data_IF_951832294538
#
_entry.id   IF_951832294538
#
_cell.length_a   1.000
_cell.length_b   1.000
_cell.length_c   1.000
_cell.angle_alpha   90.00
_cell.angle_beta   90.00
_cell.angle_gamma   90.00
#
_symmetry.space_group_name_H-M   'P 1'
#
loop_
_entity.id
_entity.type
_entity.pdbx_description
1 polymer ?
#
# COMPACT_ATOMS: atom_id res chain seq x y z
N UNK A 1 0.88 12.22 -19.61
CA UNK A 1 2.24 12.02 -20.36
C UNK A 1 1.40 12.54 -21.82
N UNK A 2 2.25 13.57 -22.29
CA UNK A 2 1.73 13.99 -24.02
C UNK A 2 2.96 13.43 -24.52
N UNK A 3 4.39 12.93 -24.09
CA UNK A 3 5.77 12.54 -25.23
C UNK A 3 6.15 11.62 -24.38
N UNK A 4 7.64 10.56 -25.30
CA UNK A 4 8.09 9.72 -24.71
C UNK A 4 9.26 10.31 -23.77
N UNK A 5 9.39 12.17 -23.48
CA UNK A 5 10.14 12.54 -22.52
C UNK A 5 9.67 12.87 -21.26
N UNK A 6 8.27 12.91 -21.32
CA UNK A 6 7.70 12.61 -20.10
C UNK A 6 7.91 11.25 -19.07
N UNK A 7 7.80 10.48 -20.05
CA UNK A 7 8.40 8.67 -19.70
C UNK A 7 9.62 8.83 -18.91
N UNK A 8 10.77 9.33 -19.74
CA UNK A 8 11.96 9.10 -19.44
C UNK A 8 12.12 10.02 -17.71
N UNK A 9 11.34 11.58 -17.90
CA UNK A 9 11.63 12.00 -16.74
C UNK A 9 11.01 11.40 -15.10
N UNK A 10 10.02 10.58 -15.73
CA UNK A 10 9.31 9.40 -14.78
C UNK A 10 10.78 8.73 -13.62
N UNK A 11 11.65 8.14 -15.30
CA UNK A 11 12.37 7.47 -14.28
C UNK A 11 14.05 8.31 -13.70
N UNK A 12 14.25 9.44 -14.08
CA UNK A 12 15.31 10.46 -13.91
C UNK A 12 14.89 11.30 -12.62
N UNK A 13 13.85 11.71 -12.14
CA UNK A 13 13.22 12.08 -11.02
C UNK A 13 12.64 11.82 -9.76
N UNK A 14 13.10 12.84 -9.05
CA UNK A 14 12.63 12.51 -7.59
C UNK A 14 11.75 13.64 -7.26
N UNK A 15 10.39 12.63 -7.15
CA UNK A 15 9.44 13.68 -6.32
C UNK A 15 9.45 13.22 -4.86
N UNK A 16 10.27 13.34 -3.82
CA UNK A 16 10.01 13.01 -2.24
C UNK A 16 10.73 11.21 -2.33
N UNK A 17 9.84 10.69 -3.49
CA UNK A 17 10.48 9.04 -2.96
C UNK A 17 10.66 8.40 -4.52
N UNK A 18 11.68 7.84 -4.84
CA UNK A 18 11.80 7.27 -6.33
C UNK A 18 11.05 5.79 -6.18
N UNK A 19 9.91 6.14 -7.09
CA UNK A 19 8.94 5.35 -7.36
C UNK A 19 8.15 5.29 -8.89
N UNK A 20 9.16 5.19 -10.16
CA UNK A 20 8.44 5.61 -11.18
C UNK A 20 7.55 4.57 -11.69
N UNK A 21 7.61 3.24 -11.13
CA UNK A 21 6.17 2.28 -11.64
C UNK A 21 4.99 2.63 -11.17
N UNK A 22 5.06 3.37 -9.52
CA UNK A 22 3.68 3.96 -9.41
C UNK A 22 3.43 5.16 -10.04
N UNK A 23 4.52 6.36 -10.04
CA UNK A 23 3.96 7.26 -11.04
C UNK A 23 3.42 6.56 -12.60
N UNK A 24 4.41 5.88 -13.31
CA UNK A 24 3.44 5.48 -14.37
C UNK A 24 1.88 5.06 -14.31
N UNK A 25 2.02 4.24 -13.12
CA UNK A 25 0.78 3.41 -13.12
C UNK A 25 -0.59 4.79 -12.86
N UNK A 26 -0.44 5.43 -12.00
CA UNK A 26 -1.16 6.75 -12.18
C UNK A 26 -0.62 7.61 -13.25
N UNK A 27 -0.15 7.92 -14.23
CA UNK A 27 0.25 8.20 -15.47
C UNK A 27 -0.97 7.24 -16.72
N UNK A 28 -1.36 6.34 -16.19
CA UNK A 28 -2.42 5.30 -16.90
C UNK A 28 -3.48 5.77 -16.31
N UNK A 29 -3.73 5.99 -15.31
CA UNK A 29 -4.90 5.84 -14.38
C UNK A 29 -5.56 7.13 -15.24
N UNK A 30 -4.65 8.72 -14.46
CA UNK A 30 -5.08 9.90 -15.19
C UNK A 30 -5.44 9.54 -16.61
N UNK A 31 -5.00 8.74 -17.75
CA UNK A 31 -5.79 8.70 -19.41
C UNK A 31 -6.42 7.92 -19.22
N UNK A 32 -7.07 7.00 -18.09
CA UNK A 32 -8.41 6.32 -18.58
C UNK A 32 -9.40 6.67 -17.88
N UNK A 33 -9.24 7.47 -16.50
CA UNK A 33 -9.93 8.04 -15.68
C UNK A 33 -9.95 9.41 -15.49
N UNK A 34 -9.45 10.46 -16.10
CA UNK A 34 -9.29 11.34 -15.78
C UNK A 34 -8.95 11.50 -14.00
N UNK A 35 -9.52 12.31 -13.29
CA UNK A 35 -9.34 12.60 -11.99
C UNK A 35 -10.96 12.01 -10.98
N UNK A 36 -11.24 11.31 -11.82
CA UNK A 36 -12.45 10.40 -11.24
C UNK A 36 -11.61 9.38 -10.22
N UNK A 37 -11.76 9.42 -8.95
CA UNK A 37 -10.86 8.56 -7.82
C UNK A 37 -12.01 7.30 -7.93
N UNK A 38 -12.81 7.30 -8.51
CA UNK A 38 -13.63 5.95 -8.10
C UNK A 38 -12.41 4.82 -9.32
N UNK A 39 -12.52 5.43 -10.40
CA UNK A 39 -10.99 4.72 -11.75
C UNK A 39 -10.25 4.46 -10.40
N UNK A 40 -9.23 5.26 -10.32
CA UNK A 40 -8.15 4.45 -9.35
C UNK A 40 -8.28 3.90 -8.01
N UNK A 41 -9.46 3.82 -7.67
CA UNK A 41 -9.94 2.80 -6.45
C UNK A 41 -10.30 1.46 -7.55
N UNK A 42 -10.95 1.03 -8.38
CA UNK A 42 -10.87 0.63 -9.37
C UNK A 42 -8.89 -0.57 -9.61
N UNK A 43 -8.96 0.62 -9.91
CA UNK A 43 -7.36 -0.06 -10.00
C UNK A 43 -7.02 -0.55 -8.96
N UNK A 44 -6.55 -0.09 -7.80
CA UNK A 44 -6.22 -0.69 -6.36
C UNK A 44 -7.34 -1.69 -6.15
N UNK A 45 -8.28 -1.99 -6.46
CA UNK A 45 -9.16 -3.59 -6.55
C UNK A 45 -8.31 -4.28 -6.89
N UNK A 46 -8.33 -4.12 -8.69
CA UNK A 46 -7.93 -5.16 -9.50
C UNK A 46 -6.42 -5.52 -8.91
N UNK A 47 -5.68 -4.39 -8.72
CA UNK A 47 -4.32 -5.32 -8.25
C UNK A 47 -4.61 -6.18 -7.18
N UNK A 48 -5.09 -5.52 -6.20
CA UNK A 48 -5.95 -6.89 -4.69
C UNK A 48 -6.33 -8.08 -5.38
N UNK A 49 -7.31 -8.29 -6.13
CA UNK A 49 -7.72 -9.68 -6.88
C UNK A 49 -6.33 -10.06 -7.21
N UNK A 50 -5.90 -9.11 -8.46
CA UNK A 50 -4.62 -10.16 -9.09
C UNK A 50 -3.64 -10.78 -7.88
N UNK A 51 -2.78 -9.81 -6.75
CA UNK A 51 -2.61 -10.57 -6.10
C UNK A 51 -2.62 -11.29 -5.42
N UNK A 52 -4.11 -11.90 -4.79
CA UNK A 52 -4.62 -12.87 -4.11
C UNK A 52 -4.59 -14.09 -5.21
N UNK A 53 -4.80 -13.82 -6.36
CA UNK A 53 -4.49 -14.83 -7.60
C UNK A 53 -3.49 -15.16 -7.42
N UNK A 54 -2.40 -14.52 -7.24
CA UNK A 54 -1.29 -14.69 -7.73
C UNK A 54 -0.23 -15.37 -6.36
N UNK A 55 -0.78 -14.97 -5.13
CA UNK A 55 -0.78 -15.72 -3.68
C UNK A 55 -1.23 -17.61 -4.09
N UNK A 56 -2.62 -17.52 -4.48
CA UNK A 56 -3.29 -18.32 -5.03
C UNK A 56 -2.23 -19.81 -5.70
N UNK A 57 -1.39 -19.14 -6.41
CA UNK A 57 -0.69 -19.87 -7.57
C UNK A 57 0.40 -20.14 -7.02
N UNK A 58 1.33 -18.75 -5.95
CA UNK A 58 2.17 -19.06 -5.30
C UNK A 58 2.09 -20.75 -4.33
N UNK A 59 0.95 -20.02 -3.51
CA UNK A 59 0.97 -21.35 -2.72
C UNK A 59 0.55 -23.12 -3.18
N UNK A 60 0.04 -22.79 -4.28
CA UNK A 60 0.02 -24.46 -5.31
C UNK A 60 1.51 -24.83 -5.21
N UNK A 61 2.45 -23.62 -6.14
CA UNK A 61 3.52 -23.72 -6.83
C UNK A 61 4.66 -24.55 -5.66
N UNK A 62 4.54 -23.91 -4.02
CA UNK A 62 4.84 -24.97 -2.61
C UNK A 62 4.38 -25.61 -2.14
N UNK A 63 3.76 -26.11 -2.99
CA UNK A 63 3.02 -27.50 -2.95
C UNK A 63 1.62 -27.79 -1.93
N UNK A 64 0.92 -26.74 -1.60
CA UNK A 64 -0.25 -26.61 -0.80
C UNK A 64 -1.30 -27.75 -1.52
N UNK A 65 -2.35 -27.51 -0.78
CA UNK A 65 -3.71 -28.36 -1.24
C UNK A 65 -4.22 -26.94 -2.11
N UNK A 66 -5.56 -27.67 -2.96
CA UNK A 66 -6.44 -26.31 -3.57
C UNK A 66 -6.96 -25.51 -2.72
N UNK A 67 -7.77 -26.12 -0.90
CA UNK A 67 -8.07 -25.63 -0.31
C UNK A 67 -7.37 -24.66 0.59
N UNK A 68 -6.24 -25.33 1.03
CA UNK A 68 -4.97 -24.40 1.71
C UNK A 68 -4.93 -23.79 0.57
N UNK A 69 -4.34 -23.36 -0.32
CA UNK A 69 -4.10 -21.94 -1.48
C UNK A 69 -4.97 -21.31 -1.40
N UNK A 70 -6.16 -21.39 -1.18
CA UNK A 70 -7.03 -20.64 -1.54
C UNK A 70 -7.73 -20.00 0.31
N UNK A 71 -7.32 -20.91 1.24
CA UNK A 71 -7.65 -20.58 2.59
C UNK A 71 -6.34 -19.39 2.48
N UNK A 72 -5.28 -19.45 2.40
CA UNK A 72 -4.08 -18.35 2.13
C UNK A 72 -4.52 -17.27 1.78
N UNK A 73 -5.01 -17.27 -0.11
CA UNK A 73 -5.45 -16.23 -0.32
C UNK A 73 -6.44 -15.30 0.32
N UNK A 74 -7.25 -16.10 0.80
CA UNK A 74 -8.14 -15.69 1.76
C UNK A 74 -7.82 -14.74 2.93
N UNK A 75 -7.08 -15.69 3.43
CA UNK A 75 -6.32 -15.11 4.76
C UNK A 75 -5.11 -13.58 4.33
N UNK A 76 -5.03 -13.40 3.44
CA UNK A 76 -4.04 -12.42 2.91
C UNK A 76 -5.00 -11.13 2.44
N UNK A 77 -6.21 -11.16 1.70
CA UNK A 77 -6.97 -10.57 0.99
C UNK A 77 -8.22 -10.08 2.27
N UNK A 78 -8.37 -10.71 3.43
CA UNK A 78 -9.47 -10.26 3.96
C UNK A 78 -8.62 -9.74 5.39
N UNK A 79 -6.84 -9.72 5.55
CA UNK A 79 -6.45 -9.30 7.07
C UNK A 79 -6.74 -7.75 6.70
N UNK A 80 -7.73 -7.23 6.76
CA UNK A 80 -7.68 -5.32 7.05
C UNK A 80 -7.73 -5.03 7.74
N UNK A 81 -6.90 -5.58 9.44
CA UNK A 81 -6.11 -4.97 9.95
C UNK A 81 -4.12 -4.44 9.21
N UNK A 82 -4.15 -5.21 8.45
CA UNK A 82 -2.67 -5.08 8.21
C UNK A 82 -2.94 -4.76 6.34
N UNK A 83 -4.13 -4.45 5.65
CA UNK A 83 -3.50 -4.39 4.62
C UNK A 83 -4.76 -3.31 3.69
N UNK A 84 -6.30 -3.13 4.64
CA UNK A 84 -7.14 -1.78 4.31
C UNK A 84 -6.50 -0.68 3.72
N UNK A 85 -5.11 -0.05 4.24
CA UNK A 85 -4.84 1.16 3.65
C UNK A 85 -4.39 1.34 2.51
N UNK A 86 -3.67 0.07 1.91
CA UNK A 86 -3.50 -0.16 0.25
C UNK A 86 -4.68 -0.34 -0.62
N UNK A 87 -5.64 -0.29 -0.09
CA UNK A 87 -7.41 -0.14 -0.96
C UNK A 87 -7.91 1.70 -0.64
N UNK A 88 -7.56 2.25 0.77
CA UNK A 88 -8.36 2.65 1.17
C UNK A 88 -7.62 4.24 0.16
N UNK A 89 -6.54 4.33 0.81
CA UNK A 89 -5.64 4.75 0.11
C UNK A 89 -4.63 4.84 -2.06
N UNK A 90 -5.04 5.97 -1.76
CA UNK A 90 -4.79 5.86 -3.43
C UNK A 90 -3.22 5.54 -3.71
N UNK A 91 -2.42 5.94 -3.20
CA UNK A 91 -0.76 5.66 -2.75
C UNK A 91 -1.08 4.62 -2.50
N UNK A 92 -1.43 3.86 -1.48
CA UNK A 92 -1.12 2.10 -1.14
C UNK A 92 -0.89 1.42 -2.48
N UNK A 93 -0.92 1.84 -3.78
CA UNK A 93 -0.97 0.83 -4.72
C UNK A 93 0.54 0.80 -4.76
N UNK A 94 1.54 1.61 -3.74
CA UNK A 94 2.85 1.25 -4.03
C UNK A 94 3.42 0.07 -3.21
N UNK A 95 2.36 -0.47 -2.12
CA UNK A 95 2.75 -1.81 -1.62
C UNK A 95 2.06 -3.22 -2.50
N UNK A 96 0.55 -2.84 -3.65
CA UNK A 96 0.16 -3.34 -4.13
C UNK A 96 0.78 -3.80 -5.16
N UNK A 97 1.58 -3.03 -5.91
CA UNK A 97 2.60 -3.20 -7.35
C UNK A 97 4.04 -3.69 -6.92
N UNK A 98 4.31 -3.80 -5.74
CA UNK A 98 5.60 -4.45 -4.73
C UNK A 98 5.44 -5.80 -5.09
N UNK A 99 3.93 -6.26 -4.40
CA UNK A 99 3.30 -7.62 -3.97
C UNK A 99 3.33 -7.99 -5.19
N UNK A 100 2.61 -7.84 -6.60
CA UNK A 100 1.72 -8.11 -7.65
C UNK A 100 3.80 -8.46 -8.25
N UNK A 101 4.63 -7.98 -8.47
CA UNK A 101 5.76 -8.51 -9.00
C UNK A 101 6.79 -8.82 -8.04
N UNK A 102 6.42 -8.97 -6.37
CA UNK A 102 7.52 -9.57 -5.80
C UNK A 102 6.90 -11.37 -5.94
N UNK A 103 5.14 -11.27 -6.15
CA UNK A 103 4.23 -12.82 -6.52
C UNK A 103 4.87 -13.21 -7.23
N UNK A 104 5.12 -12.43 -8.26
CA UNK A 104 5.14 -12.64 -10.03
C UNK A 104 6.46 -13.69 -10.34
N UNK A 105 7.45 -13.06 -9.41
CA UNK A 105 9.35 -13.27 -9.65
C UNK A 105 9.35 -14.52 -8.32
N UNK A 106 9.07 -14.49 -7.77
CA UNK A 106 8.77 -15.90 -6.94
C UNK A 106 8.38 -16.97 -7.71
N UNK A 107 7.07 -16.92 -8.29
CA UNK A 107 6.29 -17.56 -9.40
C UNK A 107 7.37 -18.28 -10.43
N UNK A 108 8.01 -17.39 -11.04
CA UNK A 108 8.80 -17.38 -12.29
C UNK A 108 9.82 -18.41 -11.45
N UNK A 109 10.80 -17.91 -10.75
CA UNK A 109 12.18 -18.12 -10.78
C UNK A 109 11.96 -19.91 -9.67
N UNK A 110 11.08 -19.99 -9.17
CA UNK A 110 10.15 -21.35 -8.58
C UNK A 110 10.27 -22.62 -9.77
N UNK A 111 9.41 -21.79 -10.87
CA UNK A 111 9.05 -22.89 -11.69
C UNK A 111 10.46 -23.69 -12.80
N UNK A 112 11.63 -23.06 -12.48
CA UNK A 112 12.49 -23.42 -12.87
C UNK A 112 13.09 -23.87 -13.99
N UNK A 113 12.48 -23.01 -15.13
CA UNK A 113 12.75 -22.41 -16.66
C UNK A 113 14.19 -22.16 -16.76
N UNK A 114 14.44 -22.20 -17.71
CA UNK A 114 15.95 -21.67 -18.28
C UNK A 114 16.22 -20.23 -18.37
N UNK A 115 14.79 -19.51 -18.66
CA UNK A 115 14.82 -18.21 -19.23
C UNK A 115 13.99 -17.68 -18.00
N UNK A 116 13.45 -17.93 -16.43
CA UNK A 116 13.23 -17.61 -15.55
C UNK A 116 14.14 -16.81 -14.20
N UNK A 117 15.34 -16.98 -14.35
CA UNK A 117 16.60 -16.03 -13.33
C UNK A 117 15.99 -14.52 -14.45
N UNK A 118 15.61 -14.80 -15.28
CA UNK A 118 16.57 -13.38 -16.04
C UNK A 118 14.72 -12.27 -16.14
N UNK A 119 13.77 -13.14 -16.29
CA UNK A 119 12.68 -12.49 -16.06
C UNK A 119 12.26 -12.20 -14.71
N UNK A 120 12.45 -13.29 -13.54
CA UNK A 120 12.55 -12.80 -12.00
C UNK A 120 13.71 -11.50 -11.73
N UNK A 121 14.50 -11.28 -12.60
CA UNK A 121 15.75 -10.36 -11.98
C UNK A 121 14.54 -9.14 -12.76
N UNK A 122 14.05 -9.01 -13.92
CA UNK A 122 12.65 -8.09 -14.38
C UNK A 122 11.90 -7.86 -13.69
N UNK A 123 10.83 -8.58 -13.07
CA UNK A 123 10.10 -8.27 -11.52
C UNK A 123 10.51 -7.78 -10.79
N UNK A 124 11.81 -8.38 -10.44
CA UNK A 124 12.65 -7.82 -8.78
C UNK A 124 12.95 -6.49 -9.07
N UNK A 125 13.29 -6.01 -10.38
CA UNK A 125 13.62 -4.44 -10.35
C UNK A 125 12.02 -3.82 -10.86
N UNK A 126 11.30 -4.36 -11.15
CA UNK A 126 9.82 -3.51 -11.25
C UNK A 126 9.42 -3.64 -9.66
N UNK A 127 9.75 -4.58 -8.77
CA UNK A 127 9.63 -4.01 -7.62
C UNK A 127 9.59 -3.61 -6.87
N UNK A 128 11.33 -3.67 -7.03
CA UNK A 128 12.06 -2.32 -6.39
C UNK A 128 11.68 -0.70 -6.90
N UNK A 129 11.10 -0.87 -8.52
CA UNK A 129 11.00 0.39 -8.88
C UNK A 129 9.82 1.10 -8.05
N UNK A 130 8.72 -0.23 -7.92
CA UNK A 130 7.43 -0.17 -6.75
C UNK A 130 7.47 0.83 -5.85
N UNK A 131 8.29 0.04 -4.70
CA UNK A 131 8.43 0.49 -3.12
C UNK A 131 10.16 -0.48 -2.86
N UNK A 132 10.39 0.61 -2.05
CA UNK A 132 12.18 0.38 -2.08
C UNK A 132 12.42 -0.71 -1.15
N UNK A 133 11.44 -1.19 -0.09
CA UNK A 133 11.16 -2.27 0.84
C UNK A 133 12.30 -3.45 -0.24
N UNK A 134 11.81 -3.40 -1.72
CA UNK A 134 11.64 -4.84 -2.21
C UNK A 134 13.02 -4.60 -2.44
N UNK A 135 14.06 -4.02 -2.22
CA UNK A 135 15.39 -4.26 -2.26
C UNK A 135 16.01 -5.70 -1.61
N UNK A 136 14.89 -5.83 -0.82
CA UNK A 136 15.26 -7.20 -0.01
C UNK A 136 15.22 -8.63 -0.89
N UNK A 137 14.35 -8.55 -2.23
CA UNK A 137 13.90 -9.22 -2.61
C UNK A 137 14.68 -10.17 -3.70
N UNK A 138 15.88 -9.42 -4.42
CA UNK A 138 16.25 -10.61 -4.88
C UNK A 138 17.19 -11.61 -3.88
N UNK A 139 17.96 -11.48 -2.96
CA UNK A 139 18.56 -12.07 -1.43
C UNK A 139 17.22 -13.50 -1.61
N UNK A 140 16.06 -12.80 -1.10
CA UNK A 140 15.08 -13.69 -0.76
C UNK A 140 14.50 -14.74 -1.60
N UNK A 141 14.60 -14.23 -2.96
CA UNK A 141 14.38 -15.40 -4.09
C UNK A 141 15.07 -16.39 -4.61
N UNK A 142 16.67 -16.22 -4.15
CA UNK A 142 17.69 -17.09 -4.10
C UNK A 142 17.26 -18.17 -2.90
N UNK A 143 17.19 -17.58 -1.69
CA UNK A 143 16.91 -18.48 -0.66
C UNK A 143 15.15 -19.09 -0.62
N UNK A 144 14.60 -18.66 -1.26
CA UNK A 144 13.08 -19.67 -1.80
C UNK A 144 13.72 -20.28 -2.81
N UNK A 145 14.28 -20.21 -3.83
CA UNK A 145 14.83 -21.31 -4.49
C UNK A 145 15.83 -22.32 -3.81
N UNK A 146 16.18 -22.18 -2.64
CA UNK A 146 17.37 -22.92 -1.85
C UNK A 146 16.04 -24.07 -1.04
N UNK A 147 15.23 -23.52 -0.62
CA UNK A 147 14.62 -24.14 0.48
C UNK A 147 12.94 -25.03 -0.81
N UNK A 148 13.16 -24.35 -1.55
CA UNK A 148 11.86 -24.77 -2.40
C UNK A 148 12.37 -26.65 -3.16
N UNK A 149 13.78 -26.78 -3.07
CA UNK A 149 14.06 -27.98 -4.01
C UNK A 149 14.74 -29.08 -3.27
N UNK A 150 14.28 -30.00 -3.61
CA UNK A 150 15.11 -31.20 -2.54
C UNK A 150 16.37 -31.62 -2.75
N UNK A 151 16.77 -31.13 -3.89
CA UNK A 151 17.96 -31.82 -4.26
C UNK A 151 18.78 -30.29 -5.33
N UNK A 152 18.71 -29.26 -5.06
CA UNK A 152 19.50 -28.67 -5.51
C UNK A 152 21.22 -28.00 -5.56
N UNK A 153 21.86 -28.46 -6.68
CA UNK A 153 23.14 -28.05 -6.47
C UNK A 153 23.21 -26.38 -6.23
N UNK A 154 23.16 -26.27 -4.96
CA UNK A 154 23.44 -24.51 -4.78
C UNK A 154 24.45 -23.66 -5.34
N UNK A 155 25.06 -23.97 -5.89
CA UNK A 155 26.72 -23.33 -6.59
C UNK A 155 25.95 -23.03 -7.76
N UNK A 156 24.76 -23.93 -8.89
CA UNK A 156 24.16 -23.78 -9.82
C UNK A 156 23.08 -22.89 -9.49
N UNK A 157 22.58 -22.49 -7.72
CA UNK A 157 21.29 -21.76 -8.05
C UNK A 157 22.13 -20.47 -7.27
N UNK A 158 23.20 -20.32 -7.06
CA UNK A 158 24.12 -18.93 -6.51
C UNK A 158 24.71 -18.13 -8.22
N UNK A 159 25.30 -19.34 -9.20
CA UNK A 159 25.75 -18.91 -10.60
C UNK A 159 24.58 -18.47 -11.04
N UNK A 160 23.58 -18.71 -11.54
CA UNK A 160 22.36 -18.45 -12.40
C UNK A 160 21.33 -17.45 -11.74
N UNK A 161 21.86 -16.81 -10.28
CA UNK A 161 21.54 -15.76 -9.82
C UNK A 161 21.95 -14.09 -10.09
N UNK A 162 22.75 -13.87 -10.74
CA UNK A 162 23.68 -13.02 -11.47
C UNK A 162 22.29 -12.23 -11.55
N UNK A 163 21.12 -12.64 -12.66
CA UNK A 163 20.11 -11.44 -13.35
C UNK A 163 19.91 -10.35 -12.21
N UNK A 164 19.44 -11.34 -10.67
CA UNK A 164 18.63 -10.69 -9.72
C UNK A 164 19.99 -9.42 -8.93
N UNK A 165 21.16 -9.94 -9.26
CA UNK A 165 22.04 -9.42 -8.84
C UNK A 165 22.35 -7.77 -9.69
N UNK A 166 22.12 -8.08 -10.85
CA UNK A 166 22.20 -7.15 -12.20
C UNK A 166 20.51 -6.25 -11.83
N UNK A 167 19.79 -7.03 -11.13
CA UNK A 167 18.34 -5.72 -10.88
C UNK A 167 18.95 -4.94 -9.87
N UNK A 168 19.14 -5.05 -9.06
CA UNK A 168 19.28 -4.28 -7.83
C UNK A 168 20.59 -4.02 -7.64
N UNK A 169 21.94 -3.98 -8.60
CA UNK A 169 22.64 -3.16 -8.89
C UNK A 169 21.78 -1.78 -9.72
N UNK A 170 20.98 -2.39 -10.70
CA UNK A 170 20.51 -0.83 -11.93
C UNK A 170 19.43 0.06 -11.10
N UNK A 171 18.66 -1.07 -9.98
CA UNK A 171 17.95 0.04 -8.91
C UNK A 171 18.65 0.92 -8.43
N UNK A 172 20.01 -0.02 -7.86
CA UNK A 172 20.59 1.45 -6.68
C UNK A 172 21.42 2.61 -7.27
N UNK A 173 21.61 2.30 -8.78
CA UNK A 173 22.38 3.48 -9.81
C UNK A 173 21.21 3.97 -9.92
N UNK A 174 20.18 3.78 -10.61
CA UNK A 174 19.04 4.66 -10.79
C UNK A 174 18.76 5.51 -9.91
N UNK A 175 18.62 4.94 -8.39
CA UNK A 175 18.02 4.87 -7.49
C UNK A 175 19.37 6.35 -7.03
N UNK A 176 19.83 6.16 -7.12
CA UNK A 176 21.48 6.91 -6.57
C UNK A 176 21.37 8.83 -7.64
N UNK A 177 21.35 8.30 -9.43
CA UNK A 177 21.45 9.45 -9.97
C UNK A 177 20.24 10.27 -9.32
N UNK A 178 19.12 9.61 -9.11
CA UNK A 178 18.06 10.46 -9.15
C UNK A 178 17.82 11.51 -7.61
N UNK A 179 19.33 11.28 -6.93
CA UNK A 179 19.25 11.83 -5.52
C UNK A 179 18.29 11.47 -4.15
N UNK A 180 17.93 10.03 -4.55
CA UNK A 180 16.80 9.64 -3.99
C UNK A 180 17.74 9.03 -2.73
N UNK A 181 18.80 8.58 -2.33
CA UNK A 181 19.73 8.41 -1.45
C UNK A 181 19.87 9.32 -0.22
N UNK A 182 19.85 10.31 -0.86
CA UNK A 182 20.06 11.70 0.11
C UNK A 182 18.47 12.00 0.60
N UNK A 183 17.77 11.38 1.36
CA UNK A 183 16.13 12.57 1.96
C UNK A 183 16.42 13.67 2.86
N UNK A 184 16.88 14.75 1.53
CA UNK A 184 16.74 16.11 2.41
C UNK A 184 16.07 16.52 3.30
N UNK A 185 14.94 16.45 2.23
CA UNK A 185 13.57 16.86 3.13
C UNK A 185 12.23 15.68 3.61
N UNK A 186 13.33 14.66 4.05
CA UNK A 186 11.97 13.77 4.46
C UNK A 186 11.88 13.48 6.30
N UNK A 187 10.41 13.97 6.29
CA UNK A 187 10.42 13.85 8.12
C UNK A 187 10.87 13.05 9.17
N UNK A 188 11.37 13.56 10.02
CA UNK A 188 12.28 12.69 10.93
C UNK A 188 11.55 11.34 11.35
N UNK A 189 10.42 11.10 10.84
CA UNK A 189 9.66 9.41 10.93
C UNK A 189 10.03 8.75 10.34
N UNK A 190 10.82 9.23 9.13
CA UNK A 190 11.35 8.34 7.94
C UNK A 190 12.82 7.96 8.25
N UNK A 191 13.61 8.68 8.87
CA UNK A 191 14.68 7.94 9.25
C UNK A 191 15.33 7.06 9.84
N UNK A 192 16.06 6.19 9.88
CA UNK A 192 15.94 5.01 10.41
C UNK A 192 17.05 5.03 11.68
N UNK A 193 15.96 4.40 12.81
CA UNK A 193 16.21 4.07 14.23
C UNK A 193 17.11 2.95 14.59
N UNK A 194 17.70 3.08 15.69
CA UNK A 194 18.43 1.51 16.33
C UNK A 194 17.90 1.56 17.52
N UNK A 195 17.67 2.46 18.17
CA UNK A 195 16.92 2.65 19.48
C UNK A 195 16.26 1.52 19.75
N UNK A 196 16.42 0.94 20.78
CA UNK A 196 15.95 -0.81 20.58
C UNK A 196 14.81 -1.02 20.80
N UNK A 197 14.34 0.21 22.11
CA UNK A 197 12.85 0.03 22.35
C UNK A 197 11.96 0.37 21.18
N UNK A 198 12.17 1.21 20.41
CA UNK A 198 11.43 1.48 19.35
C UNK A 198 11.39 0.32 18.02
N UNK A 199 12.46 0.09 18.04
CA UNK A 199 12.72 -1.74 17.42
C UNK A 199 12.17 -2.68 17.84
N UNK A 200 11.91 -2.73 18.84
CA UNK A 200 10.95 -3.86 19.73
C UNK A 200 9.59 -3.35 19.64
N UNK A 201 9.23 -2.36 19.44
CA UNK A 201 7.89 -1.97 19.64
C UNK A 201 6.97 -1.86 18.14
N UNK A 202 7.80 -1.86 16.97
CA UNK A 202 7.94 -1.89 16.01
C UNK A 202 7.59 -3.25 15.37
N UNK A 203 8.66 -4.18 16.01
CA UNK A 203 8.19 -5.67 15.77
C UNK A 203 6.98 -6.25 15.93
N UNK A 204 6.61 -5.84 17.28
CA UNK A 204 5.18 -5.84 17.81
C UNK A 204 4.33 -5.78 17.26
N UNK A 205 4.37 -4.49 16.83
CA UNK A 205 3.02 -3.73 16.14
C UNK A 205 3.33 -4.27 14.59
N UNK A 206 4.54 -4.69 13.72
CA UNK A 206 4.63 -5.20 12.39
C UNK A 206 4.11 -7.31 12.94
N UNK A 207 4.20 -7.54 13.86
CA UNK A 207 3.58 -8.55 14.20
C UNK A 207 2.03 -8.81 14.02
N UNK A 208 1.55 -7.69 15.17
CA UNK A 208 -0.07 -7.49 15.36
C UNK A 208 -0.60 -7.44 13.78
N UNK A 209 -0.08 -6.58 12.74
CA UNK A 209 -0.98 -6.26 11.53
C UNK A 209 -0.44 -7.32 10.61
N UNK A 210 0.93 -7.89 10.66
CA UNK A 210 1.10 -8.86 9.26
C UNK A 210 1.01 -10.23 9.61
N UNK A 211 1.29 -10.47 10.94
CA UNK A 211 0.20 -12.23 11.20
C UNK A 211 -0.79 -12.25 12.16
N UNK A 212 -1.28 -11.27 13.03
CA UNK A 212 -2.32 -11.56 14.24
C UNK A 212 -3.53 -12.73 13.21
N UNK A 213 -4.21 -11.49 12.20
CA UNK A 213 -5.43 -12.47 11.56
C UNK A 213 -4.66 -13.85 10.99
N UNK A 214 -3.60 -14.18 10.17
CA UNK A 214 -3.02 -15.18 9.95
C UNK A 214 -2.98 -16.21 11.24
N UNK A 215 -2.45 -15.45 12.30
CA UNK A 215 -2.44 -16.76 13.10
C UNK A 215 -3.79 -17.28 14.22
N UNK A 216 -4.68 -16.25 14.13
CA UNK A 216 -6.01 -16.83 14.18
C UNK A 216 -6.09 -18.13 13.41
N UNK A 217 -6.49 -17.65 12.10
CA UNK A 217 -6.93 -18.39 10.97
C UNK A 217 -6.30 -19.69 10.56
N UNK A 218 -4.71 -19.84 11.14
CA UNK A 218 -4.29 -21.17 11.88
C UNK A 218 -4.55 -22.06 12.85
N UNK A 219 -4.43 -21.31 14.22
CA UNK A 219 -5.46 -21.76 15.37
C UNK A 219 -6.78 -22.75 15.35
N UNK A 220 -7.76 -21.75 14.31
CA UNK A 220 -9.25 -22.12 14.19
C UNK A 220 -9.20 -23.60 13.10
N UNK A 221 -8.09 -23.68 12.18
CA UNK A 221 -7.96 -24.32 10.94
C UNK A 221 -7.16 -25.52 12.24
N UNK A 222 -6.15 -25.20 12.87
CA UNK A 222 -5.37 -26.49 13.75
C UNK A 222 -6.41 -27.01 15.00
N UNK A 223 -7.51 -26.26 15.53
CA UNK A 223 -8.35 -26.94 16.18
C UNK A 223 -9.49 -27.60 15.56
N UNK A 224 -10.05 -27.59 14.45
CA UNK A 224 -10.51 -28.32 13.57
C UNK A 224 -10.06 -29.84 13.41
N UNK A 225 -8.83 -29.88 13.33
CA UNK A 225 -7.94 -31.03 12.90
C UNK A 225 -6.87 -31.92 14.31
N UNK A 226 -7.01 -31.38 15.06
CA UNK A 226 -6.28 -31.50 16.17
C UNK A 226 -5.78 -33.21 16.13
N UNK A 227 -6.61 -33.63 15.98
CA UNK A 227 -6.45 -35.34 15.87
C UNK A 227 -5.46 -35.69 14.63
N UNK A 228 -4.37 -36.08 15.16
CA UNK A 228 -3.19 -36.21 14.05
C UNK A 228 -3.02 -35.12 12.60
N UNK A 229 -2.66 -34.05 13.68
CA UNK A 229 -2.05 -32.71 12.78
C UNK A 229 -0.44 -32.92 13.10
N UNK A 230 -0.24 -33.91 12.11
CA UNK A 230 1.12 -34.31 12.18
C UNK A 230 1.73 -33.42 10.57
N UNK A 231 2.76 -32.55 10.72
CA UNK A 231 2.62 -31.55 8.78
C UNK A 231 3.64 -32.71 8.35
N UNK A 232 3.48 -32.41 7.20
CA UNK A 232 4.38 -33.05 5.65
C UNK A 232 5.44 -32.43 5.83
N UNK A 233 6.50 -32.86 5.18
CA UNK A 233 7.53 -32.59 4.97
C UNK A 233 7.27 -31.35 3.82
N UNK A 234 6.51 -31.51 3.13
CA UNK A 234 6.29 -30.03 2.15
C UNK A 234 5.54 -28.74 2.93
N UNK A 235 4.59 -29.22 3.79
CA UNK A 235 3.98 -28.73 4.36
C UNK A 235 4.93 -27.68 5.56
N UNK A 236 5.93 -28.49 6.02
CA UNK A 236 6.54 -27.97 6.76
C UNK A 236 7.68 -26.63 6.06
N UNK A 237 8.09 -27.45 4.84
CA UNK A 237 8.67 -26.49 3.64
C UNK A 237 8.37 -25.21 3.49
N UNK A 238 6.78 -24.93 3.44
CA UNK A 238 6.10 -24.23 2.98
C UNK A 238 6.41 -23.00 4.32
N UNK A 239 5.99 -23.74 5.21
CA UNK A 239 6.04 -22.61 6.29
C UNK A 239 6.96 -22.06 6.72
N UNK A 240 7.92 -22.47 6.15
CA UNK A 240 9.73 -22.36 6.49
C UNK A 240 9.60 -21.09 5.34
N UNK A 241 9.20 -21.08 4.22
CA UNK A 241 9.10 -20.52 3.38
C UNK A 241 8.58 -18.91 3.84
N UNK A 242 7.14 -19.45 4.31
CA UNK A 242 5.81 -18.14 4.79
C UNK A 242 7.27 -17.41 5.68
N UNK A 243 7.83 -18.10 6.68
CA UNK A 243 8.25 -17.40 7.95
C UNK A 243 9.67 -16.72 7.12
N UNK A 244 10.57 -17.40 5.95
CA UNK A 244 11.66 -16.32 5.44
C UNK A 244 10.83 -15.03 4.60
N UNK A 245 10.14 -15.20 3.96
CA UNK A 245 8.91 -14.05 3.38
C UNK A 245 8.87 -12.80 4.46
N UNK A 246 8.20 -13.56 5.46
CA UNK A 246 7.39 -12.81 6.15
C UNK A 246 8.73 -11.70 7.00
N UNK A 247 10.06 -12.30 7.65
CA UNK A 247 11.16 -12.24 7.91
C UNK A 247 11.29 -10.60 7.01
N UNK A 248 11.71 -11.37 6.01
CA UNK A 248 12.97 -11.01 4.79
C UNK A 248 12.28 -9.51 4.27
N UNK A 249 10.55 -9.48 4.36
CA UNK A 249 9.79 -8.31 3.79
C UNK A 249 9.50 -7.05 5.02
N UNK A 250 9.35 -7.61 6.05
CA UNK A 250 9.72 -6.61 7.44
C UNK A 250 11.17 -6.07 7.95
N UNK A 251 12.34 -6.56 7.06
CA UNK A 251 13.94 -6.27 7.52
C UNK A 251 14.24 -5.02 7.62
N UNK A 252 13.93 -4.51 6.71
CA UNK A 252 14.18 -2.66 6.81
C UNK A 252 12.76 -2.06 7.46
N UNK A 253 11.60 -2.33 7.15
CA UNK A 253 11.24 -1.28 7.93
C UNK A 253 11.12 -1.08 9.39
N UNK A 254 11.50 -2.19 10.33
CA UNK A 254 11.39 -2.04 11.60
C UNK A 254 12.52 -1.94 12.07
N UNK A 255 13.40 -0.90 11.57
CA UNK A 255 14.25 0.74 11.69
C UNK A 255 13.60 1.45 11.42
N UNK A 256 12.66 1.81 10.98
CA UNK A 256 12.25 3.23 10.59
C UNK A 256 10.25 3.35 11.44
N UNK A 257 10.70 4.27 11.91
CA UNK A 257 9.91 5.03 13.07
C UNK A 257 8.52 5.30 12.84
N UNK A 258 8.19 5.29 11.21
CA UNK A 258 6.82 5.59 10.48
C UNK A 258 6.13 4.02 10.61
N UNK A 259 5.03 3.97 11.36
CA UNK A 259 3.87 2.60 11.35
C UNK A 259 3.16 2.75 10.37
N UNK A 260 3.31 1.93 9.14
CA UNK A 260 2.33 2.50 8.34
C UNK A 260 1.50 0.99 8.21
N UNK A 261 0.75 0.33 7.88
CA UNK A 261 -0.29 -0.51 8.07
C UNK A 261 0.24 -1.20 6.83
N UNK A 262 0.67 -0.14 5.15
CA UNK A 262 1.38 -0.36 4.07
C UNK A 262 2.46 -1.33 3.98
N UNK A 263 3.27 -1.03 5.13
CA UNK A 263 4.65 -2.32 5.31
C UNK A 263 3.99 -3.61 5.66
N UNK A 264 2.91 -3.65 6.17
CA UNK A 264 2.64 -5.34 6.09
C UNK A 264 1.99 -6.03 5.21
N UNK A 265 1.60 -4.94 4.36
CA UNK A 265 0.71 -6.04 3.19
C UNK A 265 2.05 -6.82 2.19
N UNK A 266 3.12 -6.67 2.02
CA UNK A 266 4.13 -7.73 1.81
C UNK A 266 4.56 -8.90 2.37
N UNK A 267 4.91 -8.61 3.90
CA UNK A 267 5.22 -9.48 4.95
C UNK A 267 4.05 -10.55 5.26
N UNK A 268 2.62 -9.97 5.09
CA UNK A 268 1.61 -10.75 5.40
C UNK A 268 1.23 -12.32 4.28
N UNK A 269 1.94 -11.44 3.14
CA UNK A 269 2.06 -12.81 2.09
C UNK A 269 2.87 -14.23 2.89
N UNK A 270 3.53 -13.68 3.61
CA UNK A 270 4.50 -15.19 4.36
C UNK A 270 4.16 -15.44 5.42
N UNK A 271 2.77 -15.01 6.08
CA UNK A 271 2.01 -15.20 7.26
C UNK A 271 0.71 -16.31 6.97
N UNK A 272 0.25 -15.95 5.28
CA UNK A 272 -0.48 -16.34 5.36
C UNK A 272 -0.61 -17.78 4.47
N UNK A 273 0.76 -18.09 3.92
CA UNK A 273 1.56 -19.31 3.33
C UNK A 273 1.38 -19.78 4.62
N UNK A 274 2.04 -19.49 5.53
CA UNK A 274 2.00 -20.37 6.84
C UNK A 274 0.31 -20.82 7.46
N UNK A 275 -0.62 -20.14 7.12
CA UNK A 275 -2.17 -20.29 7.62
C UNK A 275 -2.61 -21.53 6.32
N UNK A 276 -1.74 -21.06 5.01
CA UNK A 276 -2.12 -21.98 4.00
C UNK A 276 -1.73 -23.59 4.36
N UNK A 277 -0.73 -23.96 4.93
CA UNK A 277 -0.02 -24.91 5.06
C UNK A 277 -1.06 -25.78 6.11
N UNK A 278 -1.04 -24.88 7.01
CA UNK A 278 -2.05 -25.48 8.54
C UNK A 278 -3.26 -25.80 7.89
N UNK A 279 -3.81 -24.85 7.00
CA UNK A 279 -5.23 -24.98 6.26
C UNK A 279 -5.11 -26.25 5.21
N UNK A 280 -3.98 -26.70 4.65
CA UNK A 280 -4.34 -27.74 3.98
C UNK A 280 -3.85 -29.50 4.50
N UNK A 281 -3.35 -29.31 5.43
CA UNK A 281 -3.13 -30.28 6.51
C UNK A 281 -4.79 -30.76 7.29
N UNK A 282 -5.21 -29.46 7.55
CA UNK A 282 -6.10 -29.60 8.13
C UNK A 282 -8.01 -29.98 7.19
N UNK A 283 -7.72 -29.81 6.45
CA UNK A 283 -8.85 -29.85 5.42
C UNK A 283 -8.27 -31.42 4.67
N UNK A 284 -7.06 -31.98 4.68
CA UNK A 284 -6.66 -33.80 4.20
C UNK A 284 -7.08 -34.84 5.62
N UNK A 285 -6.96 -33.79 6.88
CA UNK A 285 -7.45 -34.74 8.26
C UNK A 285 -8.49 -34.69 8.85
N UNK A 286 -9.45 -33.29 8.10
CA UNK A 286 -11.33 -33.32 9.10
C UNK A 286 -12.07 -32.45 8.05
N UNK A 287 -11.71 -32.61 6.64
CA UNK A 287 -12.53 -31.88 5.47
C UNK A 287 -13.86 -31.14 6.43
N UNK A 288 -14.82 -31.93 6.65
CA UNK A 288 -16.25 -31.29 7.24
C UNK A 288 -15.82 -30.55 9.01
N UNK A 289 -14.98 -30.74 9.30
CA UNK A 289 -14.75 -29.65 10.24
C UNK A 289 -13.65 -28.18 9.99
N UNK A 290 -13.09 -28.84 8.94
CA UNK A 290 -12.47 -27.96 8.49
C UNK A 290 -13.26 -26.60 7.77
N UNK A 291 -14.03 -27.11 6.94
CA UNK A 291 -15.68 -26.43 6.13
C UNK A 291 -16.06 -25.95 7.10
N UNK A 292 -16.71 -26.09 8.15
CA UNK A 292 -17.54 -25.13 9.12
C UNK A 292 -16.39 -24.42 9.92
N UNK A 293 -15.19 -24.46 10.29
CA UNK A 293 -14.44 -23.40 11.07
C UNK A 293 -14.48 -22.50 9.78
N UNK A 294 -13.98 -22.78 8.51
CA UNK A 294 -13.75 -21.57 7.23
C UNK A 294 -15.32 -20.85 7.13
N UNK A 295 -16.26 -21.84 7.32
CA UNK A 295 -17.61 -21.13 7.00
C UNK A 295 -18.08 -19.94 8.57
N UNK A 296 -17.63 -20.68 9.17
CA UNK A 296 -17.61 -19.73 10.82
C UNK A 296 -16.86 -18.00 10.29
N UNK A 297 -15.79 -18.85 10.06
CA UNK A 297 -14.51 -17.94 9.87
C UNK A 297 -14.75 -16.01 8.57
N UNK A 298 -15.75 -16.86 7.71
CA UNK A 298 -16.70 -16.32 6.84
C UNK A 298 -17.89 -15.37 7.09
N UNK A 299 -18.71 -15.63 8.35
CA UNK A 299 -19.23 -14.71 9.04
C UNK A 299 -18.95 -14.04 10.02
N UNK A 300 -17.93 -14.74 10.57
CA UNK A 300 -17.00 -13.53 11.65
C UNK A 300 -16.83 -12.60 11.21
N UNK A 301 -15.81 -12.19 9.80
CA UNK A 301 -15.30 -11.16 8.92
C UNK A 301 -16.53 -10.29 8.41
N UNK A 302 -17.92 -11.16 8.30
CA UNK A 302 -18.65 -10.28 7.90
C UNK A 302 -19.70 -9.79 8.55
N UNK A 303 -20.01 -10.40 10.10
CA UNK A 303 -20.45 -9.32 10.91
C UNK A 303 -18.97 -8.57 11.74
N UNK A 304 -17.63 -8.47 11.22
CA UNK A 304 -16.42 -7.05 11.51
C UNK A 304 -17.02 -6.46 10.45
N UNK A 305 -17.38 -6.34 9.60
CA UNK A 305 -17.41 -5.33 8.65
C UNK A 305 -17.77 -3.97 8.69
N UNK A 306 -18.97 -4.07 9.94
CA UNK A 306 -19.30 -2.69 10.42
C UNK A 306 -18.50 -2.18 11.11
N UNK A 307 -17.40 -2.76 12.23
CA UNK A 307 -16.18 -2.43 13.11
C UNK A 307 -15.44 -1.62 11.78
N UNK A 308 -14.91 -2.51 10.75
CA UNK A 308 -13.48 -1.94 9.86
C UNK A 308 -14.39 -0.63 9.28
N UNK A 309 -15.79 -0.31 8.87
CA UNK A 309 -16.29 0.48 8.50
C UNK A 309 -16.18 1.70 9.06
N UNK A 310 -16.40 1.15 10.69
CA UNK A 310 -16.68 2.63 11.47
C UNK A 310 -15.06 3.03 12.04
N UNK A 311 -14.20 1.76 11.92
CA UNK A 311 -12.57 2.49 11.81
C UNK A 311 -12.10 3.36 10.91
N UNK A 312 -12.68 2.57 9.94
CA UNK A 312 -12.03 4.01 8.38
C UNK A 312 -13.10 4.94 8.20
N UNK A 313 -13.79 5.37 9.08
CA UNK A 313 -14.28 7.09 8.94
C UNK A 313 -13.49 7.70 9.16
N UNK A 314 -12.39 7.73 9.78
CA UNK A 314 -11.40 9.08 10.32
C UNK A 314 -10.60 8.96 8.93
N UNK A 315 -10.76 8.10 7.90
CA UNK A 315 -9.85 7.96 6.32
C UNK A 315 -11.29 9.06 5.68
N UNK A 316 -12.48 7.92 5.71
CA UNK A 316 -13.19 8.52 4.26
C UNK A 316 -14.04 10.20 4.55
N UNK A 317 -14.21 10.52 5.89
CA UNK A 317 -14.58 11.96 6.50
C UNK A 317 -13.83 13.09 5.61
N UNK A 318 -12.53 12.76 6.00
CA UNK A 318 -11.60 13.84 5.41
C UNK A 318 -11.78 14.30 3.99
N UNK A 319 -11.68 12.92 3.25
CA UNK A 319 -11.70 12.99 1.83
C UNK A 319 -13.34 13.54 1.53
N UNK A 320 -14.62 13.17 2.23
CA UNK A 320 -15.56 14.16 1.92
C UNK A 320 -15.63 14.94 2.21
N UNK A 321 -15.05 15.37 3.34
CA UNK A 321 -14.88 17.38 3.37
C UNK A 321 -13.86 17.81 2.10
N UNK A 322 -12.31 17.40 1.52
CA UNK A 322 -12.16 17.74 0.63
C UNK A 322 -13.05 17.75 -0.63
N UNK A 323 -14.00 16.90 -0.82
CA UNK A 323 -14.84 16.68 -2.30
C UNK A 323 -15.57 17.63 -2.30
N UNK A 324 -16.37 17.77 -0.58
CA UNK A 324 -17.34 19.08 -1.01
C UNK A 324 -16.42 20.43 -1.30
N UNK A 325 -15.69 20.59 -0.21
CA UNK A 325 -14.92 21.41 -0.19
C UNK A 325 -14.59 22.62 -2.15
N UNK A 326 -13.77 21.48 -2.50
CA UNK A 326 -13.36 21.73 -4.11
C UNK A 326 -14.42 21.84 -4.93
N UNK A 327 -15.78 21.37 -4.82
CA UNK A 327 -17.04 21.62 -4.97
C UNK A 327 -17.29 22.86 -5.28
N UNK A 328 -17.19 23.50 -3.99
CA UNK A 328 -17.97 24.64 -3.66
C UNK A 328 -17.10 25.54 -3.97
N UNK A 329 -15.29 25.07 -4.02
CA UNK A 329 -14.60 26.44 -4.27
C UNK A 329 -14.70 26.55 -5.81
N UNK A 330 -14.85 25.07 -6.23
CA UNK A 330 -15.02 25.32 -7.86
C UNK A 330 -15.81 26.48 -8.46
N UNK A 331 -17.20 26.27 -7.95
CA UNK A 331 -18.64 26.78 -8.28
C UNK A 331 -18.15 28.56 -8.40
N UNK A 332 -17.74 28.67 -6.60
CA UNK A 332 -16.89 30.18 -6.74
C UNK A 332 -16.57 30.81 -7.21
N UNK A 333 -15.01 29.89 -8.14
CA UNK A 333 -13.92 30.87 -8.63
C UNK A 333 -14.95 30.64 -10.58
N UNK A 334 -15.96 29.77 -10.47
CA UNK A 334 -16.42 30.08 -11.77
C UNK A 334 -17.48 31.07 -12.30
N UNK A 335 -18.19 31.66 -10.77
CA UNK A 335 -18.80 32.61 -10.83
C UNK A 335 -17.97 34.16 -10.57
N UNK A 336 -16.56 33.81 -10.28
CA UNK A 336 -15.50 35.07 -10.02
C UNK A 336 -14.61 34.65 -10.93
N UNK A 337 -14.59 34.84 -12.22
CA UNK A 337 -13.18 34.94 -13.25
C UNK A 337 -12.06 35.71 -12.41
N UNK A 338 -12.44 36.42 -12.05
CA UNK A 338 -11.24 37.41 -11.68
C UNK A 338 -10.80 37.20 -10.30
N UNK A 339 -10.55 35.91 -9.90
CA UNK A 339 -10.13 35.77 -8.25
C UNK A 339 -8.96 34.46 -8.62
N UNK A 340 -7.91 35.53 -7.69
CA UNK A 340 -6.32 34.57 -7.93
C UNK A 340 -6.10 33.91 -6.69
N UNK A 341 -6.76 34.26 -5.82
CA UNK A 341 -6.40 33.85 -4.32
C UNK A 341 -7.88 33.29 -4.07
N UNK A 342 -7.77 32.13 -3.33
CA UNK A 342 -8.72 31.37 -2.25
C UNK A 342 -8.03 31.26 -0.91
N UNK A 343 -8.65 31.48 0.10
CA UNK A 343 -8.51 32.13 1.67
C UNK A 343 -9.50 30.32 2.39
N UNK A 344 -9.12 29.81 3.25
CA UNK A 344 -9.89 28.77 3.51
C UNK A 344 -9.71 29.07 5.32
N UNK A 345 -10.77 29.83 6.09
CA UNK A 345 -10.57 29.82 7.28
C UNK A 345 -11.38 28.63 8.06
N UNK A 346 -10.99 27.51 8.98
CA UNK A 346 -11.58 26.57 9.55
C UNK A 346 -12.28 26.82 10.46
N UNK A 347 -13.25 25.81 11.07
CA UNK A 347 -13.35 25.92 12.23
C UNK A 347 -12.91 25.12 13.15
N UNK A 348 -11.92 25.59 14.47
CA UNK A 348 -11.07 25.27 14.98
C UNK A 348 -11.71 23.71 16.28
N UNK A 349 -13.09 23.83 16.28
CA UNK A 349 -13.88 22.90 16.86
C UNK A 349 -14.73 21.66 16.12
N UNK A 350 -14.59 21.75 15.08
CA UNK A 350 -15.13 20.65 14.13
C UNK A 350 -14.19 19.63 14.27
N UNK A 351 -14.66 18.39 14.56
CA UNK A 351 -14.44 17.39 14.40
C UNK A 351 -13.37 16.83 13.81
N UNK A 352 -13.46 17.09 12.26
CA UNK A 352 -12.25 16.49 11.24
C UNK A 352 -12.14 17.98 10.89
N UNK A 353 -10.83 18.67 10.21
CA UNK A 353 -10.36 19.83 10.11
C UNK A 353 -9.95 19.80 8.67
N UNK A 354 -10.04 21.18 7.94
CA UNK A 354 -9.57 21.31 6.69
C UNK A 354 -7.92 21.01 6.39
N UNK A 355 -7.07 21.30 7.71
CA UNK A 355 -6.04 20.57 7.87
C UNK A 355 -5.88 18.58 7.24
N UNK A 356 -6.40 18.03 7.94
CA UNK A 356 -6.96 16.74 8.00
C UNK A 356 -7.32 16.17 6.66
N UNK A 357 -8.11 17.09 5.83
CA UNK A 357 -8.61 16.84 4.19
C UNK A 357 -7.23 17.46 3.29
N UNK A 358 -7.27 18.61 3.64
CA UNK A 358 -5.85 18.92 2.74
C UNK A 358 -4.44 18.68 3.10
N UNK A 359 -4.34 19.15 3.91
CA UNK A 359 -2.60 19.33 4.38
C UNK A 359 -2.04 20.42 3.73
N UNK A 360 -0.87 20.13 3.48
CA UNK A 360 0.35 21.01 2.23
C UNK A 360 -0.45 20.85 1.19
N UNK A 361 -1.12 19.68 0.64
CA UNK A 361 -1.83 19.50 -0.81
C UNK A 361 -2.85 20.60 -1.18
N UNK A 362 -3.23 21.50 -0.12
CA UNK A 362 -4.25 22.82 -0.52
C UNK A 362 -4.38 23.39 -1.72
N UNK A 363 -2.99 23.52 -2.29
CA UNK A 363 -2.36 24.70 -3.39
C UNK A 363 -2.27 23.15 -4.79
N UNK A 364 -1.99 22.11 -4.67
CA UNK A 364 -1.76 21.19 -5.89
C UNK A 364 -3.43 20.76 -6.03
N UNK A 365 -4.41 20.77 -4.57
CA UNK A 365 -5.64 20.24 -5.02
C UNK A 365 -6.57 21.20 -6.13
N UNK A 366 -6.52 22.99 -5.68
CA UNK A 366 -6.82 23.48 -6.18
C UNK A 366 -6.23 23.86 -7.67
N UNK A 367 -5.05 23.68 -7.69
CA UNK A 367 -4.44 23.93 -9.53
C UNK A 367 -5.08 22.92 -10.36
N UNK A 368 -5.48 21.73 -9.26
CA UNK A 368 -5.51 20.45 -10.47
C UNK A 368 -6.85 20.31 -10.58
N UNK A 369 -7.66 20.60 -9.23
CA UNK A 369 -9.11 20.44 -9.58
C UNK A 369 -10.06 21.49 -10.16
N UNK A 370 -9.41 22.64 -9.76
CA UNK A 370 -10.29 23.92 -9.46
C UNK A 370 -9.34 25.19 -11.23
N UNK A 371 -8.70 25.44 -10.71
CA UNK A 371 -8.19 26.55 -12.04
C UNK A 371 -6.86 26.43 -11.13
N UNK A 372 -5.92 26.80 -12.08
CA UNK A 372 -4.37 26.57 -12.26
C UNK A 372 -3.89 27.91 -11.81
N UNK A 373 -4.60 28.97 -12.46
CA UNK A 373 -4.36 30.08 -11.92
C UNK A 373 -4.67 31.04 -10.26
N UNK A 374 -5.13 29.56 -9.72
CA UNK A 374 -5.26 30.05 -8.68
C UNK A 374 -4.88 29.70 -7.37
N UNK A 375 -4.22 30.91 -6.17
CA UNK A 375 -3.76 30.52 -5.37
C UNK A 375 -4.53 30.21 -4.17
N UNK A 376 -3.90 29.02 -3.23
CA UNK A 376 -4.85 28.23 -1.95
C UNK A 376 -4.42 28.55 -0.64
N UNK A 377 -4.83 28.90 0.29
CA UNK A 377 -3.96 28.84 1.62
C UNK A 377 -4.92 28.98 2.52
N UNK A 378 -4.23 27.79 3.48
CA UNK A 378 -5.10 27.71 5.17
C UNK A 378 -5.04 28.98 5.92
N UNK A 379 -6.18 29.41 6.82
CA UNK A 379 -5.67 30.55 7.66
C UNK A 379 -6.44 30.45 8.55
N UNK A 380 -5.37 30.57 9.82
CA UNK A 380 -6.54 30.57 11.09
C UNK A 380 -7.84 31.73 11.65
N UNK A 381 -8.16 31.45 12.28
CA UNK A 381 -9.38 32.14 12.75
C UNK A 381 -8.98 33.42 12.92
N UNK A 382 -7.67 33.70 13.23
CA UNK A 382 -7.37 35.33 14.03
C UNK A 382 -6.68 35.97 13.07
N UNK A 383 -6.45 35.53 11.87
CA UNK A 383 -5.67 36.09 10.95
C UNK A 383 -6.64 37.03 9.87
N UNK A 384 -6.41 38.10 9.86
CA UNK A 384 -7.54 39.02 9.28
C UNK A 384 -7.06 38.74 7.95
N UNK A 385 -8.07 38.17 7.39
CA UNK A 385 -7.38 38.38 5.67
C UNK A 385 -7.50 39.17 5.05
N UNK A 386 -6.59 39.46 4.02
CA UNK A 386 -6.35 40.87 3.10
C UNK A 386 -7.30 40.88 2.15
N UNK A 387 -8.73 41.91 2.14
CA UNK A 387 -9.42 41.86 1.38
C UNK A 387 -9.21 42.51 0.17
N UNK A 388 -8.27 41.57 -0.69
CA UNK A 388 -8.22 42.27 -2.18
C UNK A 388 -9.23 41.30 -2.77
N UNK A 389 -9.64 42.71 -3.72
CA UNK A 389 -10.79 42.06 -4.56
C UNK A 389 -11.15 40.88 -5.42
N UNK A 390 -9.69 40.51 -5.46
CA UNK A 390 -9.54 39.77 -6.29
C UNK A 390 -9.63 37.88 -5.36
N UNK A 391 -9.42 38.06 -4.26
CA UNK A 391 -9.39 37.20 -3.07
C UNK A 391 -10.56 36.68 -2.64
N UNK A 392 -11.19 35.61 -3.10
CA UNK A 392 -12.26 34.31 -2.09
C UNK A 392 -11.95 33.68 -1.06
N UNK A 393 -13.15 34.31 -0.17
CA UNK A 393 -12.83 33.90 1.34
C UNK A 393 -14.00 32.98 1.67
N UNK A 394 -13.76 32.04 2.40
CA UNK A 394 -14.35 31.14 3.16
C UNK A 394 -14.54 30.79 4.43
N UNK A 395 -15.66 30.23 4.97
CA UNK A 395 -15.43 30.19 6.14
C UNK A 395 -16.18 29.04 6.42
N UNK A 396 -15.25 27.95 7.24
CA UNK A 396 -16.56 26.85 7.60
C UNK A 396 -17.17 26.59 8.95
N UNK A 397 -18.86 26.81 8.34
CA UNK A 397 -19.47 26.39 9.28
C UNK A 397 -20.24 25.91 9.19
N UNK A 398 -20.80 24.61 10.40
CA UNK A 398 -21.99 23.67 10.18
C UNK A 398 -21.38 22.50 9.77
N UNK A 399 -19.68 22.40 9.35
CA UNK A 399 -18.93 20.77 8.35
C UNK A 399 -19.10 21.51 6.58
N UNK A 400 -19.90 22.72 6.33
CA UNK A 400 -19.67 23.39 5.37
C UNK A 400 -18.93 24.25 4.79
N UNK A 401 -18.10 24.59 3.99
CA UNK A 401 -17.46 25.93 3.43
C UNK A 401 -18.77 26.86 2.67
N UNK A 402 -19.05 28.09 3.64
CA UNK A 402 -19.75 28.89 3.07
C UNK A 402 -18.69 30.17 2.53
N UNK A 403 -18.62 30.78 1.24
CA UNK A 403 -18.12 31.88 0.76
C UNK A 403 -18.39 33.11 1.73
N UNK A 404 -17.52 33.94 2.13
CA UNK A 404 -17.79 35.27 3.29
C UNK A 404 -18.06 36.69 2.01
N UNK A 405 -19.27 36.71 1.99
CA UNK A 405 -19.35 38.50 0.98
C UNK A 405 -18.77 39.40 1.93
N UNK A 406 -17.80 40.26 0.97
CA UNK A 406 -17.48 41.48 1.75
C UNK A 406 -18.49 42.09 1.50
N UNK A 407 -18.36 42.54 2.92
CA UNK A 407 -19.93 43.45 3.61
C UNK A 407 -19.66 44.93 2.83
N UNK A 408 -20.76 44.80 2.26
CA UNK A 408 -21.09 46.05 1.18
C UNK A 408 -21.79 47.27 1.16
N UNK A 409 -21.70 47.72 3.31
CA UNK A 409 -21.32 48.60 3.72
C UNK A 409 -19.75 49.33 4.10
N UNK A 410 -18.50 48.81 3.72
CA UNK A 410 -17.42 49.62 3.52
C UNK A 410 -16.82 50.65 2.53
N UNK A 411 -17.68 50.45 1.28
CA UNK A 411 -17.25 51.43 0.17
C UNK A 411 -18.57 52.86 -0.03
N UNK A 412 -19.02 52.94 1.12
CA UNK A 412 -19.59 54.50 1.54
C UNK A 412 -18.88 55.35 2.43
N UNK A 413 -17.88 55.48 2.42
CA UNK A 413 -17.66 56.90 2.85
C UNK A 413 -15.75 57.15 2.64
#
# INVERSE_FOLDING_TARGET
MRSPADLARIFTTNVGFYRPLVTTSFAIDRALWNLDARGYALTNVTLLLGNAGLLFLLARVVSLSREGALFAAAVWAFNFHGINMALLWTSGRTALLLCLFAQAAALVVLSGRRWAPVLAGVLALAAMLSKEEAVLLPPLLVVLQLLSRRQSDARAILGNSWPLCAALLIYLLARGQSGAFTLVNAPEYYRPTFNLAAVLKNIGEYLDRGATFATVASIAAWLAARQGMTLTADERRTIRIGITWFVAMYAITIFVPVRSSLYAVAPSIGSALVAGAVASRAWRTAPARFARVASTMIVVIALLLPVYRSRNHGLVEPADLATQSLATIRTAVHDRPDARAVVLIDDPQAPVRLEDAFGALLPDAIHLFVNPGVRATLADAATPGSTDAETLLFHRRGGRLVPVMPDSQSLSR
#
